data_IF_209628755743
#
_entry.id   IF_209628755743
#
_cell.length_a   1.000
_cell.length_b   1.000
_cell.length_c   1.000
_cell.angle_alpha   90.00
_cell.angle_beta   90.00
_cell.angle_gamma   90.00
#
_symmetry.space_group_name_H-M   'P 1'
#
loop_
_entity.id
_entity.type
_entity.pdbx_description
1 polymer ?
#
# COMPACT_ATOMS: atom_id res chain seq x y z
N UNK A 1 -16.68 0.73 -0.19
CA UNK A 1 -16.58 2.51 -0.47
C UNK A 1 -15.23 2.56 -0.52
N UNK A 2 -15.13 3.48 -1.63
CA UNK A 2 -13.41 3.94 -2.14
C UNK A 2 -13.31 4.80 -0.95
N UNK A 3 -11.37 5.17 -1.40
CA UNK A 3 -10.37 5.99 -0.61
C UNK A 3 -11.03 7.52 -0.88
N UNK A 4 -12.15 7.95 -1.73
CA UNK A 4 -12.63 9.26 -2.53
C UNK A 4 -14.06 8.82 -1.81
N UNK A 5 -14.44 9.04 -0.73
CA UNK A 5 -15.59 9.04 0.12
C UNK A 5 -16.16 10.36 0.83
N UNK A 6 -15.13 11.38 0.71
CA UNK A 6 -15.30 12.49 2.07
C UNK A 6 -15.07 12.14 3.03
N UNK A 7 -14.14 11.24 3.49
CA UNK A 7 -13.48 10.66 4.92
C UNK A 7 -12.20 10.65 4.78
N UNK A 8 -11.42 11.01 6.32
CA UNK A 8 -10.26 10.35 5.53
C UNK A 8 -9.61 9.21 6.35
N UNK A 9 -9.12 8.76 5.59
CA UNK A 9 -7.86 7.76 5.55
C UNK A 9 -6.96 7.81 6.05
N UNK A 10 -6.00 6.51 6.52
CA UNK A 10 -5.35 6.32 7.08
C UNK A 10 -4.34 5.32 5.88
N UNK A 11 -3.12 5.66 4.98
CA UNK A 11 -2.23 4.48 4.71
C UNK A 11 -1.28 4.14 4.70
N UNK A 12 -1.12 2.74 4.77
CA UNK A 12 0.37 2.47 4.94
C UNK A 12 0.72 1.56 4.59
N UNK A 13 2.60 2.07 3.85
CA UNK A 13 2.71 0.91 3.04
C UNK A 13 4.40 0.75 3.71
N UNK A 14 4.24 -0.81 3.91
CA UNK A 14 5.41 -1.69 4.17
C UNK A 14 6.22 -2.30 3.50
N UNK A 15 7.39 -2.44 3.27
CA UNK A 15 8.02 -3.26 2.76
C UNK A 15 9.29 -3.47 2.91
N UNK A 16 9.45 -5.26 3.33
CA UNK A 16 10.85 -5.96 3.42
C UNK A 16 10.85 -6.89 2.87
N UNK A 17 12.57 -6.78 2.79
CA UNK A 17 12.83 -7.47 1.64
C UNK A 17 12.05 -8.09 0.43
N UNK A 18 11.65 -9.13 0.09
CA UNK A 18 10.40 -9.62 -0.76
C UNK A 18 9.13 -9.82 -0.36
N UNK A 19 8.78 -8.98 0.68
CA UNK A 19 7.02 -8.80 0.99
C UNK A 19 6.55 -7.27 0.82
N UNK A 20 5.79 -7.39 0.61
CA UNK A 20 5.10 -5.91 0.96
C UNK A 20 3.47 -6.29 1.17
N UNK A 21 3.11 -4.90 2.45
CA UNK A 21 1.56 -4.57 2.73
C UNK A 21 1.24 -3.43 2.47
N UNK A 22 0.25 -3.12 2.07
CA UNK A 22 -0.47 -2.15 2.39
C UNK A 22 -1.49 -1.79 3.34
N UNK A 23 -1.86 -1.60 3.94
CA UNK A 23 -2.73 -1.72 5.29
C UNK A 23 -3.82 -0.03 4.87
N UNK A 24 -5.21 -0.20 4.87
CA UNK A 24 -5.61 1.25 5.25
C UNK A 24 -6.52 0.90 6.46
N UNK A 25 -6.81 2.31 6.90
CA UNK A 25 -7.50 2.32 8.45
C UNK A 25 -6.97 1.03 9.59
N UNK A 26 -6.28 0.85 9.30
CA UNK A 26 -5.99 -0.35 10.44
C UNK A 26 -5.55 -2.03 10.20
N UNK A 27 -6.62 -2.04 9.03
CA UNK A 27 -6.82 -3.23 8.04
C UNK A 27 -6.12 -3.36 7.28
N UNK A 28 -5.77 -4.90 6.89
CA UNK A 28 -4.73 -5.33 6.02
C UNK A 28 -5.53 -5.13 4.71
N UNK A 29 -5.19 -4.47 3.54
CA UNK A 29 -6.17 -3.95 2.58
C UNK A 29 -5.01 -5.22 1.47
N UNK A 30 -3.78 -4.94 1.51
CA UNK A 30 -3.70 -6.46 0.40
C UNK A 30 -2.20 -6.35 0.50
N UNK A 31 -1.54 -7.54 0.20
CA UNK A 31 -0.15 -8.21 0.66
C UNK A 31 0.34 -8.78 -1.01
N UNK A 32 1.65 -8.67 -0.97
CA UNK A 32 2.62 -9.04 -1.89
C UNK A 32 3.34 -9.84 -1.19
N UNK A 33 4.00 -10.75 -1.99
CA UNK A 33 5.07 -11.96 -1.65
C UNK A 33 5.82 -12.12 -3.42
N UNK A 34 7.54 -12.58 -3.27
CA UNK A 34 7.18 -12.43 -4.84
C UNK A 34 9.16 -13.67 -4.28
N UNK A 35 9.86 -13.78 -5.21
CA UNK A 35 10.79 -14.46 -4.95
C UNK A 35 12.17 -13.87 -5.48
N UNK A 36 11.85 -12.23 -5.70
CA UNK A 36 12.80 -11.66 -5.68
C UNK A 36 12.78 -9.86 -4.79
N UNK A 37 13.84 -9.58 -4.95
CA UNK A 37 13.57 -8.20 -3.76
C UNK A 37 12.91 -7.02 -4.08
N UNK A 38 11.57 -6.81 -3.04
CA UNK A 38 10.91 -5.57 -3.64
C UNK A 38 11.65 -4.26 -3.94
N UNK A 39 11.98 -3.78 -5.14
CA UNK A 39 11.98 -2.17 -5.24
C UNK A 39 11.42 -1.00 -5.00
N UNK A 40 11.15 -0.63 -4.08
CA UNK A 40 10.14 1.06 -4.02
C UNK A 40 10.56 2.00 -4.65
N UNK A 41 9.99 2.43 -5.89
CA UNK A 41 10.78 3.66 -6.86
C UNK A 41 9.70 4.98 -6.43
N UNK A 42 10.23 5.80 -6.14
CA UNK A 42 9.45 6.88 -5.93
C UNK A 42 9.46 8.00 -7.50
N UNK A 43 8.45 8.60 -7.49
CA UNK A 43 8.57 9.60 -9.21
C UNK A 43 7.37 8.75 -10.20
N UNK A 44 6.81 7.46 -9.26
CA UNK A 44 5.80 6.78 -10.37
C UNK A 44 4.25 7.62 -9.47
N UNK A 45 3.09 6.68 -9.75
CA UNK A 45 2.06 7.80 -9.56
C UNK A 45 1.22 6.69 -8.50
N UNK A 46 0.54 7.47 -7.20
CA UNK A 46 0.04 6.81 -6.12
C UNK A 46 -1.54 7.59 -6.46
N UNK A 47 -2.33 6.83 -6.36
CA UNK A 47 -3.62 7.11 -6.46
C UNK A 47 -4.39 6.70 -5.28
N UNK A 48 -4.69 7.73 -4.37
CA UNK A 48 -5.76 7.68 -3.25
C UNK A 48 -6.78 8.45 -3.40
N UNK A 49 -7.85 8.30 -3.77
CA UNK A 49 -8.91 8.51 -4.16
C UNK A 49 -10.10 7.71 -4.84
#
# INVERSE_FOLDING_TARGET
SGLNDGQWHGVRFLTKENFAVLTIDEDEASSVQTNSPIHVKTGDKYFFG
#
